data_IF_631996276898
#
_entry.id   IF_631996276898
#
_cell.length_a   1.000
_cell.length_b   1.000
_cell.length_c   1.000
_cell.angle_alpha   90.00
_cell.angle_beta   90.00
_cell.angle_gamma   90.00
#
_symmetry.space_group_name_H-M   'P 1'
#
loop_
_entity.id
_entity.type
_entity.pdbx_description
1 polymer ?
#
# COMPACT_ATOMS: atom_id res chain seq x y z
N UNK A 1 -11.93 11.95 55.19
CA UNK A 1 -11.82 10.51 55.50
C UNK A 1 -10.79 10.21 54.42
N UNK A 2 -9.49 9.90 54.40
CA UNK A 2 -8.49 9.18 54.64
C UNK A 2 -8.89 7.67 53.84
N UNK A 3 -8.61 6.88 53.01
CA UNK A 3 -7.05 6.33 53.89
C UNK A 3 -6.24 5.92 52.55
N UNK A 4 -4.80 6.40 53.09
CA UNK A 4 -4.10 5.90 52.05
C UNK A 4 -3.56 4.39 52.47
N UNK A 5 -3.13 3.44 52.15
CA UNK A 5 -1.75 2.48 52.19
C UNK A 5 -1.22 2.13 51.53
N UNK A 6 0.20 2.23 52.01
CA UNK A 6 1.82 2.46 51.47
C UNK A 6 2.35 0.91 51.42
N UNK A 7 3.25 0.48 51.38
CA UNK A 7 4.32 -0.76 51.77
C UNK A 7 4.28 -2.24 50.73
N UNK A 8 5.32 -2.91 50.35
CA UNK A 8 6.91 -2.62 50.63
C UNK A 8 7.71 -3.61 49.95
N UNK A 9 8.51 -3.32 49.40
CA UNK A 9 9.70 -3.75 49.08
C UNK A 9 10.58 -4.89 50.06
N UNK A 10 11.32 -5.79 49.16
CA UNK A 10 12.56 -6.87 49.86
C UNK A 10 12.87 -7.16 48.22
N UNK A 11 14.25 -7.29 48.09
CA UNK A 11 15.59 -6.57 48.57
C UNK A 11 16.28 -8.55 48.27
N UNK A 12 17.29 -8.57 48.22
CA UNK A 12 18.37 -9.75 48.16
C UNK A 12 19.11 -10.14 47.38
N UNK A 13 20.52 -9.79 47.16
CA UNK A 13 21.48 -10.43 47.64
C UNK A 13 22.13 -11.28 46.56
N UNK A 14 23.35 -10.78 46.03
CA UNK A 14 24.95 -11.31 45.96
C UNK A 14 25.18 -12.74 46.47
N UNK A 15 26.02 -13.05 45.35
CA UNK A 15 27.55 -13.64 45.57
C UNK A 15 27.97 -14.92 44.38
N UNK A 16 29.25 -14.53 44.06
CA UNK A 16 30.09 -15.65 44.01
C UNK A 16 30.24 -16.67 43.04
N UNK A 17 31.31 -17.00 42.45
CA UNK A 17 32.48 -17.39 42.78
C UNK A 17 33.66 -17.57 41.66
N UNK A 18 34.93 -17.40 41.30
CA UNK A 18 35.85 -17.66 40.33
C UNK A 18 36.74 -18.93 40.46
N UNK A 19 36.49 -19.75 39.40
CA UNK A 19 37.11 -20.43 38.95
C UNK A 19 37.97 -20.99 38.21
N UNK A 20 38.70 -21.04 36.88
CA UNK A 20 40.01 -21.47 37.56
C UNK A 20 40.85 -22.60 36.20
N UNK A 21 41.17 -22.54 35.24
CA UNK A 21 42.39 -22.73 34.73
C UNK A 21 42.42 -24.40 33.65
N UNK A 22 43.20 -24.58 32.84
CA UNK A 22 42.90 -24.43 31.12
C UNK A 22 43.16 -25.77 30.60
N UNK A 23 42.99 -26.14 29.25
CA UNK A 23 43.61 -27.14 28.58
C UNK A 23 43.76 -26.69 27.24
N UNK A 24 45.30 -26.72 27.26
CA UNK A 24 45.69 -27.68 25.78
C UNK A 24 45.57 -27.31 24.35
N UNK A 25 46.05 -26.01 23.67
CA UNK A 25 46.19 -26.60 22.31
C UNK A 25 46.80 -27.83 21.98
N UNK A 26 45.62 -28.04 20.40
CA UNK A 26 46.08 -29.22 19.97
C UNK A 26 46.62 -28.79 18.35
N UNK A 27 47.89 -29.30 17.74
CA UNK A 27 48.35 -28.86 16.42
C UNK A 27 47.24 -29.46 15.15
N UNK A 28 46.56 -28.88 14.08
CA UNK A 28 45.89 -29.34 13.43
C UNK A 28 47.29 -29.29 12.13
N UNK A 29 47.01 -30.60 11.44
CA UNK A 29 48.12 -30.83 10.66
C UNK A 29 47.70 -29.77 9.51
N UNK A 30 48.69 -29.39 8.99
CA UNK A 30 49.29 -28.90 7.46
C UNK A 30 49.17 -29.89 6.39
N UNK A 31 48.01 -29.92 5.88
CA UNK A 31 47.76 -30.59 4.22
C UNK A 31 47.94 -30.00 3.15
N UNK A 32 49.14 -30.11 2.80
CA UNK A 32 49.10 -29.35 1.41
C UNK A 32 48.63 -30.21 0.32
N UNK A 33 47.62 -29.46 -0.08
CA UNK A 33 47.15 -29.99 -1.46
C UNK A 33 47.19 -28.28 -2.02
N UNK A 34 47.97 -28.44 -3.54
CA UNK A 34 48.46 -27.99 -4.46
C UNK A 34 46.63 -27.15 -5.15
N UNK A 35 46.13 -26.58 -4.66
CA UNK A 35 44.64 -26.12 -5.60
C UNK A 35 45.00 -24.64 -6.51
N UNK A 36 44.57 -25.05 -7.56
CA UNK A 36 44.50 -24.35 -8.66
C UNK A 36 44.06 -22.91 -8.12
N UNK A 37 45.02 -21.86 -8.37
CA UNK A 37 44.22 -20.31 -7.57
C UNK A 37 43.37 -19.96 -9.03
N UNK A 38 42.37 -20.22 -9.01
CA UNK A 38 41.06 -19.55 -9.50
C UNK A 38 41.04 -17.78 -8.64
N UNK A 39 41.86 -17.00 -9.61
CA UNK A 39 42.06 -15.50 -9.28
C UNK A 39 40.69 -14.97 -9.17
N UNK A 40 39.68 -15.46 -8.39
CA UNK A 40 38.75 -14.84 -7.74
C UNK A 40 39.23 -13.11 -8.06
N UNK A 41 38.68 -11.99 -9.19
CA UNK A 41 39.06 -10.82 -8.91
C UNK A 41 38.27 -10.01 -7.71
N UNK A 42 38.45 -9.93 -6.72
CA UNK A 42 37.95 -9.57 -5.46
C UNK A 42 37.67 -7.76 -5.98
N UNK A 43 36.81 -7.60 -6.48
CA UNK A 43 35.78 -6.56 -6.53
C UNK A 43 36.11 -5.73 -5.12
N UNK A 44 37.09 -4.68 -4.64
CA UNK A 44 37.34 -4.07 -3.15
C UNK A 44 35.95 -3.32 -3.56
N UNK A 45 34.89 -3.10 -2.03
CA UNK A 45 34.21 -2.13 -2.19
C UNK A 45 34.37 -0.82 -2.39
N UNK A 46 33.81 -0.17 -3.26
CA UNK A 46 34.12 1.13 -3.59
C UNK A 46 34.50 2.35 -2.67
N UNK A 47 35.47 2.38 -2.14
CA UNK A 47 36.06 3.28 -1.17
C UNK A 47 35.28 4.52 -0.54
N UNK A 48 34.55 4.38 0.30
CA UNK A 48 33.51 5.61 0.53
C UNK A 48 34.39 6.63 0.76
N UNK A 49 35.21 6.88 1.57
CA UNK A 49 36.31 7.88 1.54
C UNK A 49 36.50 8.77 0.02
N UNK A 50 36.80 7.74 -1.25
CA UNK A 50 37.22 8.18 -2.02
C UNK A 50 35.95 8.94 -2.92
N UNK A 51 34.84 8.50 -2.95
CA UNK A 51 33.50 8.46 -3.06
C UNK A 51 33.17 9.90 -2.61
N UNK A 52 33.28 10.37 -1.65
CA UNK A 52 33.18 10.86 -0.76
C UNK A 52 33.88 12.64 -1.34
N UNK A 53 35.05 12.30 -1.70
CA UNK A 53 36.49 12.78 -2.14
C UNK A 53 35.83 13.59 -3.66
N UNK A 54 35.67 12.57 -4.30
CA UNK A 54 34.69 12.89 -5.48
C UNK A 54 33.61 13.50 -5.62
N UNK A 55 33.03 13.68 -4.93
CA UNK A 55 31.63 14.05 -4.74
C UNK A 55 31.48 15.56 -4.63
N UNK A 56 32.46 15.89 -3.51
CA UNK A 56 33.27 17.24 -3.15
C UNK A 56 33.89 18.11 -3.99
N UNK A 57 34.76 17.41 -4.87
CA UNK A 57 34.91 18.02 -6.07
C UNK A 57 34.14 18.58 -7.18
N UNK A 58 32.76 17.63 -7.30
CA UNK A 58 31.80 17.76 -8.48
C UNK A 58 31.14 18.74 -8.04
N UNK A 59 30.88 19.44 -6.59
CA UNK A 59 30.21 20.55 -5.86
C UNK A 59 30.67 21.75 -6.15
N UNK A 60 32.18 21.76 -6.84
CA UNK A 60 33.19 22.92 -7.19
C UNK A 60 32.75 23.53 -8.55
N UNK A 61 31.96 22.83 -8.61
CA UNK A 61 31.75 23.11 -10.90
C UNK A 61 30.51 24.23 -10.47
N UNK A 62 31.05 25.20 -11.34
CA UNK A 62 29.28 26.41 -11.07
C UNK A 62 28.61 26.40 -12.01
N UNK A 63 28.11 25.89 -13.19
CA UNK A 63 27.65 25.54 -13.83
C UNK A 63 26.69 24.40 -13.21
N UNK A 64 25.10 24.58 -13.14
CA UNK A 64 24.31 23.70 -12.87
C UNK A 64 24.41 22.58 -13.59
N UNK A 65 24.63 22.62 -14.98
CA UNK A 65 24.54 21.42 -15.84
C UNK A 65 25.63 20.31 -15.95
N UNK A 66 26.36 21.18 -15.62
CA UNK A 66 27.69 20.47 -15.69
C UNK A 66 28.35 19.54 -14.25
N UNK A 67 27.70 20.59 -13.01
CA UNK A 67 27.87 19.36 -11.50
C UNK A 67 26.80 18.84 -11.48
N UNK A 68 25.60 18.42 -12.49
CA UNK A 68 25.07 17.63 -12.69
C UNK A 68 25.46 16.09 -13.29
N UNK A 69 25.71 16.68 -14.12
CA UNK A 69 26.56 15.53 -14.86
C UNK A 69 27.31 14.61 -14.43
N UNK A 70 28.62 15.89 -13.75
CA UNK A 70 29.32 15.19 -12.39
C UNK A 70 29.10 14.05 -11.72
N UNK A 71 27.97 14.51 -11.07
CA UNK A 71 27.35 13.50 -9.71
C UNK A 71 26.62 12.41 -10.76
N UNK A 72 26.46 12.32 -12.15
CA UNK A 72 25.98 11.08 -12.81
C UNK A 72 26.77 10.48 -13.12
N UNK A 73 28.04 11.12 -13.58
CA UNK A 73 29.18 9.94 -14.02
C UNK A 73 29.61 9.34 -12.52
N UNK A 74 29.82 10.06 -11.80
CA UNK A 74 30.25 9.52 -10.24
C UNK A 74 29.41 8.50 -9.70
N UNK A 75 27.83 8.72 -9.87
CA UNK A 75 27.06 7.43 -8.94
C UNK A 75 26.55 7.07 -9.99
N UNK A 76 26.80 6.58 -11.20
CA UNK A 76 26.30 5.74 -11.98
C UNK A 76 25.05 4.53 -11.28
N UNK A 77 24.10 4.33 -11.95
CA UNK A 77 23.34 3.38 -11.40
C UNK A 77 23.68 2.03 -11.15
N UNK A 78 24.02 1.28 -10.14
CA UNK A 78 24.35 0.50 -10.05
C UNK A 78 23.33 -1.18 -10.77
N UNK A 79 23.66 -0.50 -11.93
CA UNK A 79 23.02 -1.72 -13.01
C UNK A 79 24.05 -2.11 -14.59
N UNK A 80 25.13 -2.27 -14.60
CA UNK A 80 25.49 -2.40 -16.42
C UNK A 80 24.46 -3.35 -17.14
N UNK A 81 23.68 -4.77 -16.60
CA UNK A 81 22.57 -5.18 -16.87
C UNK A 81 21.55 -5.08 -16.49
N UNK A 82 20.51 -4.24 -17.60
CA UNK A 82 19.46 -3.38 -17.47
C UNK A 82 18.69 -4.08 -16.45
N UNK A 83 17.08 -3.56 -16.80
CA UNK A 83 16.04 -3.77 -15.34
C UNK A 83 15.48 -5.34 -15.31
N UNK A 84 16.56 -6.53 -15.95
CA UNK A 84 15.99 -7.56 -16.03
C UNK A 84 15.41 -8.12 -15.05
N UNK A 85 16.68 -7.87 -13.59
CA UNK A 85 15.69 -7.83 -12.36
C UNK A 85 15.23 -7.27 -11.42
N UNK A 86 14.96 -6.36 -11.72
CA UNK A 86 14.13 -5.36 -11.17
C UNK A 86 12.41 -5.28 -11.74
N UNK A 87 12.15 -6.14 -12.54
CA UNK A 87 10.86 -6.68 -13.45
C UNK A 87 9.82 -7.33 -12.25
N UNK A 88 10.31 -7.88 -11.45
CA UNK A 88 9.29 -7.94 -9.94
C UNK A 88 9.25 -6.65 -9.64
N UNK A 89 8.40 -6.51 -10.61
CA UNK A 89 7.35 -5.14 -10.10
C UNK A 89 7.01 -4.96 -8.82
N UNK A 90 7.29 -4.38 -7.89
CA UNK A 90 6.97 -4.63 -6.10
C UNK A 90 5.52 -4.60 -6.65
N UNK A 91 5.10 -5.46 -5.86
CA UNK A 91 3.76 -5.12 -5.39
C UNK A 91 3.27 -4.08 -4.59
N UNK A 92 3.54 -3.13 -5.70
CA UNK A 92 3.00 -1.82 -4.93
C UNK A 92 1.34 -1.69 -5.53
N UNK A 93 0.62 -1.88 -4.83
CA UNK A 93 -0.57 -1.50 -3.93
C UNK A 93 -0.38 0.18 -3.64
N UNK A 94 -1.57 1.11 -4.19
CA UNK A 94 -1.67 2.36 -4.13
C UNK A 94 -2.02 2.60 -2.63
N UNK A 95 -2.31 3.96 -2.67
CA UNK A 95 -2.77 4.52 -1.31
C UNK A 95 -4.65 3.94 -1.35
N UNK A 96 -5.34 3.79 -2.59
CA UNK A 96 -6.54 4.08 -2.24
C UNK A 96 -6.94 2.46 -1.83
N UNK A 97 -6.29 1.58 -3.38
CA UNK A 97 -6.15 0.39 -2.68
C UNK A 97 -6.06 -0.52 -0.60
N UNK A 98 -5.28 0.06 -0.40
CA UNK A 98 -4.70 -0.13 1.10
C UNK A 98 -5.67 0.41 1.75
N UNK A 99 -6.19 1.80 1.55
CA UNK A 99 -7.41 2.15 2.28
C UNK A 99 -8.31 1.66 2.42
N UNK A 100 -9.09 0.59 1.51
CA UNK A 100 -10.23 0.21 1.27
C UNK A 100 -9.78 -1.33 2.15
N UNK A 101 -8.52 -1.86 1.98
CA UNK A 101 -8.43 -2.86 2.38
C UNK A 101 -8.10 -3.35 4.03
N UNK A 102 -7.32 -2.12 4.16
CA UNK A 102 -7.42 -1.99 5.80
C UNK A 102 -8.26 -1.60 6.45
N UNK A 103 -9.35 -0.58 5.79
CA UNK A 103 -10.60 -0.36 6.63
C UNK A 103 -11.48 -1.92 6.71
N UNK A 104 -11.49 -2.55 5.58
CA UNK A 104 -12.22 -4.02 5.56
C UNK A 104 -11.37 -5.11 6.99
N UNK A 105 -9.80 -4.87 6.51
CA UNK A 105 -9.48 -5.73 7.81
C UNK A 105 -10.29 -5.84 9.64
N UNK A 106 -10.63 -4.51 9.61
CA UNK A 106 -11.57 -3.81 10.86
C UNK A 106 -13.03 -4.79 10.82
N UNK A 107 -13.69 -5.06 10.12
CA UNK A 107 -14.75 -5.90 9.73
C UNK A 107 -14.84 -6.96 10.72
N UNK A 108 -15.84 -6.98 11.83
CA UNK A 108 -15.65 -8.78 12.43
C UNK A 108 -16.83 -9.17 11.92
N UNK A 109 -16.77 -10.48 12.02
CA UNK A 109 -17.89 -11.37 11.20
C UNK A 109 -17.85 -11.69 9.67
N UNK A 110 -18.58 -12.01 9.43
CA UNK A 110 -18.89 -12.49 7.32
C UNK A 110 -19.56 -11.26 7.28
N UNK A 111 -20.59 -9.60 7.86
CA UNK A 111 -21.15 -9.16 7.57
C UNK A 111 -20.72 -8.31 6.35
N UNK A 112 -21.80 -7.23 5.35
CA UNK A 112 -21.28 -6.98 4.17
C UNK A 112 -21.98 -5.82 4.29
N UNK A 113 -22.37 -5.38 5.57
CA UNK A 113 -22.72 -3.78 5.75
C UNK A 113 -21.72 -2.59 5.49
N UNK A 114 -22.19 -1.43 5.31
CA UNK A 114 -20.98 -0.19 4.72
C UNK A 114 -20.87 0.17 6.54
N UNK A 115 -19.33 -0.03 5.98
CA UNK A 115 -18.71 0.49 7.44
C UNK A 115 -18.14 1.33 6.42
N UNK A 116 -18.06 2.87 7.95
CA UNK A 116 -18.28 4.36 7.24
C UNK A 116 -16.76 4.69 8.53
N UNK A 117 -15.44 5.39 7.88
CA UNK A 117 -14.80 5.61 8.54
C UNK A 117 -14.39 7.06 8.36
N UNK A 118 -14.26 8.16 9.51
CA UNK A 118 -14.20 9.36 9.21
C UNK A 118 -13.23 9.51 10.23
N UNK A 119 -11.81 10.40 9.38
CA UNK A 119 -10.52 11.51 9.86
C UNK A 119 -11.20 12.80 10.12
N UNK A 120 -11.24 13.42 11.03
CA UNK A 120 -11.26 14.69 11.07
C UNK A 120 -9.85 15.76 10.76
N UNK A 121 -9.98 16.89 10.34
CA UNK A 121 -8.73 17.67 9.79
C UNK A 121 -9.56 18.78 9.27
N UNK A 122 -8.35 19.16 8.89
CA UNK A 122 -8.24 20.72 7.92
C UNK A 122 -8.87 20.09 6.40
N UNK A 123 -7.69 18.54 6.23
CA UNK A 123 -8.22 17.96 5.22
C UNK A 123 -9.67 16.96 5.31
N UNK A 124 -10.66 17.03 5.89
CA UNK A 124 -11.17 15.73 6.33
C UNK A 124 -11.29 14.67 5.49
N UNK A 125 -11.04 13.37 5.98
CA UNK A 125 -11.19 12.00 5.09
C UNK A 125 -12.09 11.07 5.85
N UNK A 126 -12.89 10.57 4.47
CA UNK A 126 -14.47 9.75 4.88
C UNK A 126 -13.78 9.09 3.70
N UNK A 127 -14.31 7.61 4.62
CA UNK A 127 -14.09 6.18 3.71
C UNK A 127 -15.30 5.53 4.34
N UNK A 128 -15.99 4.69 2.91
CA UNK A 128 -17.07 3.90 3.11
C UNK A 128 -16.64 2.89 2.52
N UNK A 129 -17.07 1.57 2.89
CA UNK A 129 -16.40 0.45 2.02
C UNK A 129 -17.30 -0.34 3.06
N UNK A 130 -17.69 -1.20 1.50
CA UNK A 130 -18.49 -2.90 1.60
C UNK A 130 -17.88 -3.80 0.91
N UNK A 131 -17.82 -5.36 1.48
CA UNK A 131 -16.82 -6.55 0.91
C UNK A 131 -17.66 -7.04 -0.41
N UNK A 132 -17.06 -7.42 -1.69
CA UNK A 132 -17.82 -8.12 -2.74
C UNK A 132 -18.85 -9.41 -2.21
N UNK A 133 -19.79 -9.99 -2.92
CA UNK A 133 -20.49 -11.09 -1.71
C UNK A 133 -20.28 -11.69 -2.99
N UNK A 134 -20.20 -13.42 -2.07
CA UNK A 134 -19.99 -14.38 -3.03
C UNK A 134 -17.84 -15.04 -3.40
N UNK A 135 -17.28 -13.92 -2.84
CA UNK A 135 -16.15 -13.84 -2.67
C UNK A 135 -14.99 -14.53 -1.32
N UNK A 136 -14.61 -15.32 -1.38
CA UNK A 136 -13.84 -15.68 0.00
C UNK A 136 -12.59 -15.14 0.08
N UNK A 137 -12.37 -14.82 1.35
CA UNK A 137 -11.10 -13.57 1.16
C UNK A 137 -9.95 -13.76 0.90
N UNK A 138 -9.27 -13.11 0.28
CA UNK A 138 -9.27 -11.69 0.39
C UNK A 138 -10.27 -10.97 -0.68
N UNK A 139 -11.47 -10.34 -0.69
CA UNK A 139 -12.05 -10.02 -1.03
C UNK A 139 -12.10 -8.79 -1.98
N UNK A 140 -12.76 -8.60 -3.44
CA UNK A 140 -12.34 -7.09 -3.57
C UNK A 140 -13.61 -6.25 -2.66
N UNK A 141 -12.83 -4.80 -2.72
CA UNK A 141 -13.80 -3.82 -1.81
C UNK A 141 -14.09 -2.86 -2.58
N UNK A 142 -15.56 -2.19 -2.69
CA UNK A 142 -16.23 -1.26 -3.09
C UNK A 142 -16.21 -0.16 -2.35
N UNK A 143 -15.87 1.43 -2.20
CA UNK A 143 -15.14 2.10 -1.68
C UNK A 143 -15.99 3.07 -2.05
N UNK A 144 -16.19 4.15 -1.35
CA UNK A 144 -17.08 5.46 -1.37
C UNK A 144 -16.01 6.01 -0.92
N UNK A 145 -15.34 7.32 -1.10
CA UNK A 145 -14.32 8.27 -0.22
C UNK A 145 -14.34 9.79 -0.85
N UNK A 146 -14.33 10.31 0.09
CA UNK A 146 -13.89 12.05 -0.10
C UNK A 146 -12.54 12.04 0.79
N UNK A 147 -11.54 11.87 -0.22
CA UNK A 147 -10.26 12.37 0.26
C UNK A 147 -9.65 13.53 -0.76
N UNK A 148 -8.98 14.59 -0.29
CA UNK A 148 -8.80 16.00 -0.75
C UNK A 148 -9.63 16.84 -1.50
N UNK A 149 -11.10 16.78 -0.62
CA UNK A 149 -12.32 17.20 -0.92
C UNK A 149 -12.66 16.51 -2.40
N UNK A 150 -12.44 15.24 -2.78
CA UNK A 150 -12.75 14.74 -3.98
C UNK A 150 -13.66 13.67 -3.73
N UNK A 151 -14.97 13.63 -3.97
CA UNK A 151 -15.39 12.28 -3.96
C UNK A 151 -15.36 11.40 -5.29
N UNK A 152 -15.16 10.06 -4.78
CA UNK A 152 -14.34 8.93 -5.57
C UNK A 152 -15.49 7.78 -5.43
N UNK A 153 -15.98 7.02 -6.07
CA UNK A 153 -16.28 5.75 -6.30
C UNK A 153 -15.05 4.66 -7.09
N UNK A 154 -14.80 3.88 -6.07
CA UNK A 154 -13.78 3.09 -6.44
C UNK A 154 -13.90 1.65 -6.10
N UNK A 155 -13.43 0.59 -6.65
CA UNK A 155 -13.10 -1.05 -6.33
C UNK A 155 -11.85 -1.32 -6.53
N UNK A 156 -11.20 -1.62 -5.01
CA UNK A 156 -10.06 -2.40 -4.62
C UNK A 156 -10.32 -4.20 -5.50
N UNK A 157 -9.40 -4.45 -6.57
CA UNK A 157 -9.16 -5.19 -7.06
C UNK A 157 -8.38 -6.38 -6.23
N UNK A 158 -8.55 -7.98 -6.21
CA UNK A 158 -7.63 -8.87 -5.68
C UNK A 158 -6.80 -9.33 -6.15
N UNK A 159 -6.92 -9.02 -7.69
CA UNK A 159 -6.06 -9.29 -8.89
C UNK A 159 -6.25 -8.51 -9.87
N UNK A 160 -4.93 -8.21 -10.25
CA UNK A 160 -4.96 -6.83 -11.09
C UNK A 160 -5.46 -7.15 -12.56
N UNK A 161 -5.87 -6.06 -13.28
CA UNK A 161 -6.97 -6.03 -14.58
C UNK A 161 -5.11 -5.15 -15.90
N UNK A 162 -5.47 -6.09 -16.99
CA UNK A 162 -4.06 -5.76 -17.63
C UNK A 162 -4.51 -4.54 -19.00
N UNK A 163 -5.69 -3.63 -18.47
CA UNK A 163 -5.99 -2.59 -18.97
C UNK A 163 -5.97 -1.47 -18.72
N UNK A 164 -6.24 -0.35 -19.31
CA UNK A 164 -6.19 0.53 -18.69
C UNK A 164 -7.64 1.40 -18.19
N UNK A 165 -8.75 1.16 -18.94
CA UNK A 165 -9.90 1.49 -18.54
C UNK A 165 -10.75 0.85 -19.16
N UNK A 166 -12.32 0.89 -18.85
CA UNK A 166 -13.30 -0.15 -19.42
C UNK A 166 -14.52 0.31 -19.35
N UNK A 167 -15.03 -0.61 -19.95
CA UNK A 167 -16.71 -0.26 -20.05
C UNK A 167 -17.38 -0.91 -19.08
N UNK A 168 -18.11 -0.11 -18.19
CA UNK A 168 -18.53 -1.07 -16.85
C UNK A 168 -20.55 -1.47 -17.37
N UNK A 169 -20.99 -1.82 -16.66
CA UNK A 169 -22.47 -1.79 -16.68
C UNK A 169 -22.75 -2.39 -15.23
N UNK A 170 -22.83 -1.12 -14.45
CA UNK A 170 -23.48 -1.04 -12.85
C UNK A 170 -25.21 -1.49 -13.10
N UNK A 171 -25.52 -2.40 -12.53
CA UNK A 171 -26.94 -3.07 -11.79
C UNK A 171 -27.10 -2.40 -10.69
N UNK A 172 -27.79 -1.86 -10.43
CA UNK A 172 -28.54 -1.32 -8.88
C UNK A 172 -30.05 -2.02 -8.79
N UNK A 173 -29.92 -3.20 -8.61
CA UNK A 173 -31.03 -4.33 -8.19
C UNK A 173 -32.17 -3.88 -9.74
N UNK A 174 -32.83 -3.18 -10.02
CA UNK A 174 -33.65 -2.57 -11.52
C UNK A 174 -33.13 -2.19 -12.09
N UNK A 175 -32.22 -1.31 -12.19
CA UNK A 175 -31.78 -0.28 -12.83
C UNK A 175 -30.19 -0.94 -13.57
N UNK A 176 -30.06 -0.57 -14.57
CA UNK A 176 -28.66 -0.77 -15.39
C UNK A 176 -28.29 0.06 -15.66
N UNK A 177 -26.93 0.84 -15.93
CA UNK A 177 -26.44 2.30 -15.94
C UNK A 177 -24.92 1.46 -16.61
N UNK A 178 -24.61 2.27 -17.81
CA UNK A 178 -23.88 2.13 -18.71
C UNK A 178 -22.58 2.95 -18.48
N UNK A 179 -21.37 3.18 -17.31
CA UNK A 179 -20.90 3.90 -17.53
C UNK A 179 -18.85 3.30 -17.94
N UNK A 180 -17.84 4.15 -17.45
CA UNK A 180 -17.08 4.16 -18.65
C UNK A 180 -15.90 4.69 -16.78
N UNK A 181 -15.30 2.98 -16.76
CA UNK A 181 -14.41 3.19 -14.96
C UNK A 181 -12.80 3.11 -16.13
N UNK A 182 -11.97 3.86 -14.88
CA UNK A 182 -10.47 3.77 -15.47
C UNK A 182 -9.80 2.72 -14.36
N UNK A 183 -9.02 1.96 -15.01
CA UNK A 183 -7.91 0.96 -13.98
C UNK A 183 -6.55 1.85 -13.54
N UNK A 184 -6.64 1.90 -12.52
CA UNK A 184 -5.40 2.69 -11.76
C UNK A 184 -4.59 2.02 -10.56
N UNK A 185 -3.19 1.87 -10.26
CA UNK A 185 -2.86 1.44 -9.08
C UNK A 185 -2.35 -0.04 -10.02
N UNK A 186 -1.43 0.10 -10.92
CA UNK A 186 -1.55 -1.20 -11.75
C UNK A 186 -2.08 -2.14 -11.83
N UNK A 187 -3.11 -1.78 -12.05
CA UNK A 187 -4.40 -2.83 -12.71
C UNK A 187 -5.02 -2.94 -11.20
N UNK A 188 -4.68 -2.73 -10.19
CA UNK A 188 -5.38 -3.28 -8.64
C UNK A 188 -6.73 -2.48 -8.27
N UNK A 189 -6.62 -1.25 -8.96
CA UNK A 189 -8.07 0.20 -8.45
C UNK A 189 -8.66 -0.04 -9.76
N UNK A 190 -10.32 0.13 -9.83
CA UNK A 190 -10.89 0.23 -10.74
C UNK A 190 -11.54 1.36 -9.90
N UNK A 191 -12.03 3.11 -11.01
CA UNK A 191 -12.33 3.99 -10.34
C UNK A 191 -13.54 4.65 -11.91
N UNK A 192 -14.82 4.65 -11.30
CA UNK A 192 -15.58 5.32 -12.54
C UNK A 192 -14.98 6.48 -12.44
N UNK A 193 -15.29 7.55 -11.36
CA UNK A 193 -14.79 8.84 -11.90
C UNK A 193 -14.93 9.72 -10.83
N UNK A 194 -14.68 11.33 -10.67
CA UNK A 194 -13.97 12.02 -9.48
C UNK A 194 -15.01 13.03 -9.30
N UNK A 195 -15.34 13.96 -8.25
CA UNK A 195 -15.91 14.94 -8.04
C UNK A 195 -17.81 14.96 -8.76
N UNK A 196 -17.83 15.75 -9.53
CA UNK A 196 -19.14 16.09 -10.04
C UNK A 196 -19.98 15.28 -10.94
N UNK A 197 -19.40 14.23 -11.49
CA UNK A 197 -19.58 13.35 -12.66
C UNK A 197 -19.29 11.94 -11.20
N UNK A 198 -18.49 11.79 -10.98
CA UNK A 198 -18.60 10.86 -9.59
C UNK A 198 -19.59 10.59 -8.79
N UNK A 199 -20.25 12.21 -8.12
CA UNK A 199 -21.52 12.30 -7.66
C UNK A 199 -22.66 12.01 -8.22
N UNK A 200 -22.95 12.57 -9.31
CA UNK A 200 -24.28 12.19 -10.30
C UNK A 200 -24.21 10.51 -10.33
N UNK A 201 -23.08 9.72 -10.58
CA UNK A 201 -23.00 7.98 -10.96
C UNK A 201 -23.47 7.97 -9.32
N UNK A 202 -23.36 7.73 -8.44
CA UNK A 202 -23.52 7.54 -7.15
C UNK A 202 -24.75 7.92 -6.45
N UNK A 203 -25.14 9.19 -6.65
CA UNK A 203 -27.12 9.78 -6.72
C UNK A 203 -27.69 8.64 -7.08
N UNK A 204 -27.17 8.10 -8.44
CA UNK A 204 -28.53 6.85 -9.10
C UNK A 204 -27.94 5.67 -8.72
N UNK A 205 -27.48 5.54 -7.78
CA UNK A 205 -27.32 4.27 -6.69
C UNK A 205 -27.95 4.18 -5.46
N UNK A 206 -28.60 5.69 -5.04
CA UNK A 206 -29.39 5.49 -4.23
C UNK A 206 -30.84 4.64 -3.90
N UNK A 207 -31.29 4.38 -3.38
CA UNK A 207 -32.25 3.47 -2.62
C UNK A 207 -32.82 2.17 -3.70
N UNK A 208 -31.21 1.63 -3.80
CA UNK A 208 -30.86 0.41 -4.29
C UNK A 208 -30.30 -0.48 -3.12
N UNK A 209 -30.69 -1.71 -2.83
CA UNK A 209 -29.90 -2.43 -2.10
C UNK A 209 -28.81 -3.42 -2.65
N UNK A 210 -28.51 -3.88 -3.87
CA UNK A 210 -27.21 -4.27 -4.55
C UNK A 210 -26.77 -3.42 -5.69
N UNK A 211 -25.48 -3.36 -6.06
CA UNK A 211 -24.55 -3.00 -6.61
C UNK A 211 -23.67 -4.41 -7.24
N UNK A 212 -24.39 -4.25 -8.98
CA UNK A 212 -23.33 -5.34 -9.46
C UNK A 212 -22.75 -4.78 -10.37
N UNK A 213 -21.34 -4.52 -10.09
CA UNK A 213 -20.58 -4.19 -11.29
C UNK A 213 -19.88 -5.05 -12.20
N UNK A 214 -20.06 -5.07 -13.40
CA UNK A 214 -20.13 -6.01 -14.68
C UNK A 214 -19.14 -5.33 -15.12
N UNK A 215 -17.63 -6.00 -15.24
CA UNK A 215 -16.54 -5.14 -16.20
C UNK A 215 -16.20 -6.06 -16.75
N UNK A 216 -17.37 -7.32 -17.77
CA UNK A 216 -17.34 -8.18 -18.58
C UNK A 216 -16.13 -8.96 -18.97
N UNK A 217 -15.07 -9.04 -18.18
CA UNK A 217 -13.73 -9.76 -17.78
C UNK A 217 -13.97 -10.74 -17.41
N UNK A 218 -12.99 -11.98 -18.22
CA UNK A 218 -13.25 -13.29 -18.21
C UNK A 218 -12.83 -13.96 -16.90
N UNK A 219 -12.62 -13.24 -15.66
CA UNK A 219 -12.14 -13.45 -14.67
C UNK A 219 -12.84 -13.46 -12.87
N UNK A 220 -12.34 -13.85 -12.39
CA UNK A 220 -12.94 -13.20 -11.17
C UNK A 220 -13.66 -12.02 -10.77
N UNK A 221 -12.84 -10.63 -11.55
CA UNK A 221 -13.43 -9.56 -10.91
C UNK A 221 -14.43 -9.37 -12.28
N UNK A 222 -14.73 -10.14 -13.35
CA UNK A 222 -15.48 -10.34 -14.21
C UNK A 222 -17.37 -9.51 -13.69
N UNK A 223 -17.99 -10.04 -12.58
CA UNK A 223 -19.15 -9.30 -12.02
C UNK A 223 -18.71 -9.61 -10.48
N UNK A 224 -18.97 -8.37 -10.10
CA UNK A 224 -18.27 -7.95 -8.42
C UNK A 224 -20.33 -7.62 -7.63
N UNK A 225 -20.27 -8.03 -7.11
CA UNK A 225 -21.91 -7.80 -6.11
C UNK A 225 -21.67 -7.39 -4.93
N UNK A 226 -22.04 -5.68 -4.47
CA UNK A 226 -21.86 -5.30 -3.37
C UNK A 226 -23.24 -5.02 -2.47
N UNK A 227 -22.92 -5.05 -1.64
CA UNK A 227 -24.12 -4.57 -0.71
C UNK A 227 -24.34 -3.23 -0.61
N UNK A 228 -25.08 -2.28 -1.00
CA UNK A 228 -25.17 -1.04 -0.80
C UNK A 228 -26.56 -0.40 -0.12
N UNK A 229 -27.36 -1.31 0.69
CA UNK A 229 -28.01 -0.98 1.38
C UNK A 229 -28.12 0.46 2.03
N UNK A 230 -28.88 1.17 2.23
CA UNK A 230 -28.54 2.25 3.55
C UNK A 230 -27.86 3.04 2.66
N UNK A 231 -27.32 3.43 1.63
CA UNK A 231 -26.27 4.18 0.96
C UNK A 231 -26.75 5.59 1.09
N UNK A 232 -28.06 6.20 0.86
CA UNK A 232 -27.85 7.29 0.75
C UNK A 232 -27.96 8.35 2.25
N UNK A 233 -28.09 7.25 3.49
CA UNK A 233 -27.78 7.79 4.47
C UNK A 233 -26.15 7.61 5.06
N UNK A 234 -25.73 6.28 4.75
CA UNK A 234 -24.43 6.24 4.86
C UNK A 234 -23.56 6.74 4.33
N UNK A 235 -23.84 7.50 3.14
CA UNK A 235 -22.92 8.77 2.58
C UNK A 235 -22.97 10.16 3.36
N UNK A 236 -24.08 10.54 4.18
CA UNK A 236 -24.23 11.84 4.52
C UNK A 236 -22.79 12.78 5.22
N UNK A 237 -21.53 11.75 5.85
CA UNK A 237 -20.62 12.30 6.37
C UNK A 237 -19.77 12.31 5.36
N UNK A 238 -19.56 11.97 3.98
CA UNK A 238 -18.80 11.96 2.60
C UNK A 238 -19.59 12.95 1.87
N UNK A 239 -20.32 13.43 2.15
CA UNK A 239 -20.96 14.44 1.77
C UNK A 239 -20.90 15.66 2.08
N UNK A 240 -20.61 15.93 3.38
CA UNK A 240 -20.69 17.27 3.89
C UNK A 240 -19.10 17.52 3.89
N UNK A 241 -17.94 16.30 3.82
CA UNK A 241 -16.75 16.60 3.88
C UNK A 241 -16.20 16.94 2.39
N UNK A 242 -16.69 16.80 1.28
CA UNK A 242 -16.91 17.12 -0.28
C UNK A 242 -17.83 18.03 -0.50
N UNK A 243 -18.79 18.93 0.17
CA UNK A 243 -19.27 19.53 -0.37
C UNK A 243 -19.92 19.52 -1.57
N UNK A 244 -21.00 18.59 -1.30
CA UNK A 244 -21.75 18.04 -2.14
C UNK A 244 -22.89 19.36 -2.57
N UNK A 245 -22.98 19.87 -3.44
CA UNK A 245 -24.04 21.11 -4.18
C UNK A 245 -25.20 20.72 -4.23
N UNK A 246 -25.96 21.22 -3.46
CA UNK A 246 -27.72 21.13 -3.97
C UNK A 246 -28.33 19.91 -3.21
N UNK A 247 -28.30 19.84 -1.42
CA UNK A 247 -28.61 20.26 -0.11
C UNK A 247 -29.10 21.12 0.32
#
# INVERSE_FOLDING_TARGET
MSRLRVFRQTGWFIAGLMTGLPATAAPAEASSMAGVAVAVATTTPPDATATLQAMQSCRRESAALERLDCYDHLLAPLSPSGFDGALVKAGFVGEAWTRATEQEKRREGNTTELLVTQVPGERPTVVITTPAIGHVPPRPVLMFSCVDNITRMQVALMHPLDVHDIAVTLNADSRALRSHWFVRENGTLLESSRGLSGIDEIKQLFGAKTLTVDTGADNAAGKLTFNIDGLARAIAPLRDACHWAGE
#
